data_IF_253722559654
#
_entry.id   IF_253722559654
#
_cell.length_a   1.000
_cell.length_b   1.000
_cell.length_c   1.000
_cell.angle_alpha   90.00
_cell.angle_beta   90.00
_cell.angle_gamma   90.00
#
_symmetry.space_group_name_H-M   'P 1'
#
loop_
_entity.id
_entity.type
_entity.pdbx_description
1 polymer ?
#
# COMPACT_ATOMS: atom_id res chain seq x y z
N UNK A 1 22.66 35.64 -11.83
CA UNK A 1 23.78 34.55 -11.87
C UNK A 1 22.94 33.43 -11.02
N UNK A 2 22.69 32.49 -12.11
CA UNK A 2 21.88 31.33 -11.63
C UNK A 2 22.95 30.48 -10.79
N UNK A 3 22.85 30.22 -9.45
CA UNK A 3 23.39 29.43 -8.17
C UNK A 3 23.55 28.20 -9.12
N UNK A 4 24.84 27.44 -9.09
CA UNK A 4 25.11 26.17 -9.44
C UNK A 4 24.75 25.59 -8.04
N UNK A 5 23.73 24.77 -8.22
CA UNK A 5 23.62 23.92 -7.14
C UNK A 5 24.60 23.28 -6.33
N UNK A 6 24.39 23.14 -5.12
CA UNK A 6 26.11 22.68 -4.06
C UNK A 6 26.19 20.93 -4.40
N UNK A 7 27.53 20.37 -4.01
CA UNK A 7 27.44 19.09 -3.98
C UNK A 7 26.52 17.97 -4.19
N UNK A 8 25.34 18.36 -3.16
CA UNK A 8 24.44 17.08 -2.48
C UNK A 8 23.31 16.84 -3.44
N UNK A 9 22.90 18.21 -4.05
CA UNK A 9 22.14 18.32 -5.36
C UNK A 9 22.79 17.76 -6.74
N UNK A 10 24.10 18.30 -7.13
CA UNK A 10 24.30 17.38 -8.39
C UNK A 10 24.37 15.67 -7.68
N UNK A 11 24.41 15.38 -6.55
CA UNK A 11 24.61 13.79 -6.55
C UNK A 11 23.21 13.42 -6.39
N UNK A 12 22.31 14.12 -6.20
CA UNK A 12 21.08 13.47 -6.35
C UNK A 12 20.79 13.62 -7.79
N UNK A 13 21.19 14.12 -8.39
CA UNK A 13 20.47 14.09 -9.62
C UNK A 13 21.24 13.25 -10.33
N UNK A 14 22.69 12.79 -10.00
CA UNK A 14 23.19 11.74 -10.82
C UNK A 14 22.67 10.11 -9.87
N UNK A 15 22.35 10.24 -9.17
CA UNK A 15 21.73 9.13 -8.37
C UNK A 15 20.79 8.95 -9.00
N UNK A 16 19.80 9.85 -9.44
CA UNK A 16 18.54 9.78 -10.33
C UNK A 16 18.35 9.59 -11.68
N UNK A 17 19.20 9.91 -12.17
CA UNK A 17 19.89 9.30 -13.74
C UNK A 17 20.67 8.13 -13.83
N UNK A 18 21.03 7.83 -12.80
CA UNK A 18 21.85 6.48 -12.75
C UNK A 18 20.48 5.02 -12.32
N UNK A 19 19.48 5.69 -11.50
CA UNK A 19 18.49 4.74 -11.16
C UNK A 19 17.50 4.66 -12.44
N UNK A 20 17.42 5.85 -13.54
CA UNK A 20 16.39 5.58 -14.56
C UNK A 20 17.21 4.26 -15.71
N UNK A 21 18.78 4.30 -15.58
CA UNK A 21 19.74 3.49 -16.38
C UNK A 21 19.16 1.89 -15.71
N UNK A 22 19.37 1.82 -14.25
CA UNK A 22 20.08 0.57 -13.69
C UNK A 22 18.42 -0.27 -13.26
N UNK A 23 17.12 0.80 -12.74
CA UNK A 23 15.85 0.17 -12.65
C UNK A 23 14.80 -0.03 -13.44
N UNK A 24 15.81 0.08 -14.86
CA UNK A 24 14.98 -0.19 -16.15
C UNK A 24 14.01 -1.98 -16.16
N UNK A 25 12.83 -1.79 -16.33
CA UNK A 25 12.04 -3.24 -16.14
C UNK A 25 12.53 -3.92 -17.01
N UNK A 26 12.67 -5.45 -16.73
CA UNK A 26 12.96 -6.21 -17.70
C UNK A 26 11.77 -6.56 -18.72
N UNK A 27 12.36 -7.28 -19.68
CA UNK A 27 11.66 -7.22 -20.93
C UNK A 27 10.76 -8.66 -20.66
N UNK A 28 9.45 -8.85 -21.18
CA UNK A 28 8.74 -10.11 -21.43
C UNK A 28 9.43 -10.81 -21.84
N UNK A 29 9.21 -12.45 -21.33
CA UNK A 29 10.10 -13.40 -21.60
C UNK A 29 11.61 -13.50 -21.36
N UNK A 30 11.82 -12.62 -20.38
CA UNK A 30 12.77 -12.73 -19.60
C UNK A 30 12.97 -13.95 -18.46
N UNK A 31 13.84 -14.95 -18.61
CA UNK A 31 13.69 -16.00 -17.15
C UNK A 31 14.69 -15.79 -16.39
N UNK A 32 14.16 -14.93 -15.05
CA UNK A 32 15.03 -14.97 -13.91
C UNK A 32 15.34 -16.71 -13.07
N UNK A 33 16.40 -16.34 -12.47
CA UNK A 33 16.76 -17.96 -11.85
C UNK A 33 16.55 -18.88 -12.64
N UNK A 34 16.41 -19.11 -14.12
CA UNK A 34 15.93 -20.30 -14.87
C UNK A 34 14.11 -20.76 -14.35
N UNK A 35 13.96 -20.45 -13.65
CA UNK A 35 12.47 -21.24 -12.98
C UNK A 35 11.07 -19.97 -13.82
N UNK A 36 11.59 -18.36 -13.33
CA UNK A 36 10.38 -17.62 -13.55
C UNK A 36 10.39 -16.86 -14.86
N UNK A 37 9.62 -16.52 -15.88
CA UNK A 37 9.78 -16.26 -16.77
C UNK A 37 8.43 -15.04 -16.90
N UNK A 38 9.27 -13.82 -17.00
CA UNK A 38 8.60 -12.70 -16.82
C UNK A 38 7.48 -12.56 -18.50
N UNK A 39 6.15 -12.18 -17.88
CA UNK A 39 4.74 -12.13 -18.39
C UNK A 39 4.60 -10.49 -19.04
N UNK A 40 5.09 -9.94 -17.59
CA UNK A 40 4.64 -8.19 -17.69
C UNK A 40 5.44 -7.69 -16.28
N UNK A 41 5.10 -6.26 -16.58
CA UNK A 41 5.22 -6.07 -15.12
C UNK A 41 3.78 -5.22 -14.85
N UNK A 42 3.94 -5.21 -13.17
CA UNK A 42 2.43 -5.49 -12.22
C UNK A 42 2.83 -3.83 -11.88
N UNK A 43 3.84 -3.85 -11.28
CA UNK A 43 3.78 -2.31 -10.85
C UNK A 43 5.72 -1.72 -10.18
N UNK A 44 5.63 -0.45 -10.27
CA UNK A 44 7.04 -0.17 -10.04
C UNK A 44 6.79 0.71 -8.94
N UNK A 45 7.23 0.25 -7.67
CA UNK A 45 7.44 0.80 -6.32
C UNK A 45 8.54 1.54 -6.02
N UNK A 46 8.94 2.37 -4.59
CA UNK A 46 9.95 3.28 -4.36
C UNK A 46 11.61 1.95 -4.42
N UNK A 47 11.04 0.66 -4.09
CA UNK A 47 12.16 0.24 -3.12
C UNK A 47 12.52 -1.26 -4.58
N UNK A 48 11.07 -1.45 -5.13
CA UNK A 48 11.00 -2.64 -5.97
C UNK A 48 10.54 -2.85 -7.06
N UNK A 49 10.79 -3.20 -8.09
CA UNK A 49 9.91 -4.05 -9.03
C UNK A 49 9.19 -5.21 -9.21
N UNK A 50 7.64 -5.39 -9.25
CA UNK A 50 6.93 -5.90 -9.41
C UNK A 50 6.84 -6.91 -10.69
N UNK A 51 6.37 -8.19 -11.29
CA UNK A 51 6.39 -8.61 -12.67
C UNK A 51 5.04 -9.94 -12.16
N UNK A 52 4.19 -10.11 -13.09
CA UNK A 52 3.58 -11.02 -13.28
C UNK A 52 4.58 -11.89 -14.14
N UNK A 53 4.84 -12.86 -13.73
CA UNK A 53 5.80 -14.44 -13.79
C UNK A 53 4.98 -15.45 -13.78
N UNK A 54 5.18 -16.23 -15.01
CA UNK A 54 5.18 -17.73 -15.36
C UNK A 54 5.77 -18.37 -14.13
N UNK A 55 5.42 -19.36 -13.24
CA UNK A 55 6.92 -20.11 -12.61
C UNK A 55 6.46 -21.71 -13.53
N UNK A 56 8.21 -21.73 -14.19
CA UNK A 56 7.90 -23.02 -15.38
C UNK A 56 7.95 -23.98 -14.08
N UNK A 57 8.37 -24.50 -13.06
CA UNK A 57 7.85 -25.77 -12.02
C UNK A 57 6.54 -25.83 -11.90
N UNK A 58 5.63 -25.05 -11.19
CA UNK A 58 4.33 -25.41 -11.37
C UNK A 58 3.17 -25.02 -12.13
N UNK A 59 3.89 -24.30 -13.46
CA UNK A 59 2.82 -24.10 -14.56
C UNK A 59 1.76 -22.66 -13.97
N UNK A 60 2.11 -22.47 -12.83
CA UNK A 60 1.03 -21.34 -11.82
C UNK A 60 1.81 -19.53 -12.48
N UNK A 61 1.00 -18.90 -12.60
CA UNK A 61 1.04 -17.61 -12.36
C UNK A 61 1.34 -16.89 -10.80
N UNK A 62 2.56 -16.03 -11.18
CA UNK A 62 2.86 -15.50 -9.59
C UNK A 62 3.11 -13.92 -9.71
N UNK A 63 3.60 -13.93 -8.44
CA UNK A 63 3.94 -11.76 -8.31
C UNK A 63 5.28 -11.94 -8.00
N UNK A 64 6.21 -11.49 -9.11
CA UNK A 64 7.92 -11.66 -8.30
C UNK A 64 8.05 -10.17 -8.11
N UNK A 65 8.44 -10.40 -7.09
CA UNK A 65 9.42 -8.72 -6.85
C UNK A 65 10.49 -8.52 -6.79
N UNK A 66 11.40 -7.87 -7.38
CA UNK A 66 12.72 -7.38 -7.65
C UNK A 66 12.79 -6.26 -6.78
N UNK A 67 14.33 -6.29 -5.98
CA UNK A 67 14.94 -5.12 -5.75
C UNK A 67 15.45 -4.47 -6.62
N UNK A 68 15.16 -2.96 -6.15
CA UNK A 68 15.56 -1.83 -6.95
C UNK A 68 17.48 -1.78 -6.90
N UNK A 69 18.26 -1.81 -8.44
CA UNK A 69 19.98 -1.80 -7.63
C UNK A 69 20.16 -0.35 -7.28
N UNK A 70 19.57 0.82 -7.54
CA UNK A 70 19.37 2.08 -7.36
C UNK A 70 19.34 2.28 -6.40
N UNK A 71 18.86 1.66 -5.16
CA UNK A 71 18.67 1.62 -3.56
C UNK A 71 19.38 1.03 -3.00
N UNK A 72 20.25 0.09 -3.27
CA UNK A 72 21.44 -0.74 -3.10
C UNK A 72 20.91 -1.66 -1.84
N UNK A 73 21.59 -1.49 -0.41
CA UNK A 73 21.42 -2.41 0.88
C UNK A 73 19.65 -2.20 1.03
N UNK A 74 19.51 -1.08 0.86
CA UNK A 74 18.16 -0.54 1.54
C UNK A 74 16.79 -1.33 1.01
N UNK A 75 17.07 -1.69 -0.06
CA UNK A 75 15.80 -2.29 -0.87
C UNK A 75 16.15 -3.60 -0.59
N UNK A 76 17.47 -4.45 -0.58
CA UNK A 76 17.45 -5.40 -0.27
C UNK A 76 17.03 -5.94 1.00
N UNK A 77 17.33 -4.97 1.95
CA UNK A 77 16.85 -4.84 3.80
C UNK A 77 15.23 -5.02 3.66
N UNK A 78 14.33 -3.96 2.85
CA UNK A 78 13.05 -4.40 2.74
C UNK A 78 12.78 -5.03 2.63
N UNK A 79 13.18 -5.61 1.15
CA UNK A 79 12.78 -6.80 0.75
C UNK A 79 12.94 -8.36 1.81
N UNK A 80 13.87 -8.47 2.12
CA UNK A 80 14.12 -9.74 3.28
C UNK A 80 13.34 -9.52 4.33
N UNK A 81 12.98 -8.22 4.81
CA UNK A 81 11.45 -7.77 6.01
C UNK A 81 10.25 -8.25 5.42
N UNK A 82 10.28 -7.52 4.40
CA UNK A 82 8.76 -7.68 3.65
C UNK A 82 8.50 -9.41 3.25
N UNK A 83 9.94 -10.25 2.99
CA UNK A 83 9.55 -11.79 3.35
C UNK A 83 9.71 -12.12 4.80
N UNK A 84 10.26 -11.79 5.64
CA UNK A 84 10.15 -11.89 7.32
C UNK A 84 8.53 -11.55 8.03
N UNK A 85 7.63 -10.48 7.55
CA UNK A 85 6.72 -10.56 7.47
C UNK A 85 5.37 -11.61 7.03
N UNK A 86 5.69 -11.42 5.86
CA UNK A 86 5.23 -12.27 4.70
C UNK A 86 4.64 -13.75 4.87
N UNK A 87 5.87 -14.26 5.31
CA UNK A 87 6.19 -15.61 6.07
C UNK A 87 5.36 -16.06 7.45
N UNK A 88 4.42 -15.47 8.01
CA UNK A 88 3.60 -14.81 9.39
C UNK A 88 2.52 -14.92 9.00
N UNK A 89 2.04 -14.55 7.90
CA UNK A 89 0.64 -14.41 7.41
C UNK A 89 0.25 -15.79 6.90
N UNK A 90 -0.87 -16.23 7.50
CA UNK A 90 -1.88 -16.95 6.92
C UNK A 90 -3.30 -16.22 6.96
N UNK A 91 -3.78 -15.75 5.93
CA UNK A 91 -5.11 -14.93 5.44
C UNK A 91 -5.40 -15.21 4.42
N UNK A 92 -6.55 -15.77 4.27
CA UNK A 92 -6.92 -15.76 2.81
C UNK A 92 -7.46 -14.01 1.78
N UNK A 93 -6.96 -13.20 2.61
CA UNK A 93 -7.19 -12.16 1.54
C UNK A 93 -5.41 -11.08 2.03
N UNK A 94 -4.55 -12.30 2.13
CA UNK A 94 -3.34 -11.73 1.98
C UNK A 94 -2.48 -12.49 1.25
N UNK A 95 -1.88 -12.61 0.10
CA UNK A 95 -0.83 -13.35 -0.57
C UNK A 95 -0.21 -14.21 -0.06
N UNK A 96 0.28 -15.58 -0.16
CA UNK A 96 0.61 -16.33 0.19
C UNK A 96 2.35 -15.75 -0.23
N UNK A 97 3.67 -16.01 0.51
CA UNK A 97 4.65 -16.62 0.58
C UNK A 97 5.30 -17.66 -0.08
N UNK A 98 5.31 -17.71 -1.56
CA UNK A 98 6.20 -18.68 -2.32
C UNK A 98 7.61 -18.70 -1.98
N UNK A 99 8.34 -17.86 -2.04
CA UNK A 99 9.51 -18.09 -2.56
C UNK A 99 10.86 -16.81 -2.07
N UNK A 100 11.70 -16.94 -1.72
CA UNK A 100 12.19 -16.43 -1.43
C UNK A 100 13.88 -15.94 -1.78
N UNK A 101 14.63 -15.77 -2.91
CA UNK A 101 15.87 -15.95 -3.37
C UNK A 101 16.79 -14.94 -3.78
N UNK A 102 18.25 -14.92 -3.99
CA UNK A 102 18.96 -14.10 -4.30
C UNK A 102 19.15 -14.60 -5.90
N UNK A 103 19.55 -14.09 -7.23
CA UNK A 103 19.57 -14.31 -8.19
C UNK A 103 20.89 -13.28 -8.43
N UNK A 104 22.00 -13.20 -9.01
CA UNK A 104 23.14 -12.30 -9.34
C UNK A 104 23.17 -11.70 -7.90
N UNK A 105 22.96 -10.38 -8.06
CA UNK A 105 23.19 -9.05 -7.11
C UNK A 105 21.88 -8.42 -6.49
N UNK A 106 21.06 -9.57 -6.97
CA UNK A 106 19.39 -8.66 -6.69
C UNK A 106 18.68 -10.09 -5.68
N UNK A 107 17.82 -9.01 -5.10
CA UNK A 107 17.10 -10.23 -4.00
C UNK A 107 15.34 -10.24 -4.40
N UNK A 108 15.27 -11.59 -4.19
CA UNK A 108 13.59 -11.70 -4.69
C UNK A 108 12.62 -12.02 -3.96
N UNK A 109 11.23 -11.71 -4.18
CA UNK A 109 10.33 -12.79 -3.16
C UNK A 109 9.32 -12.94 -4.35
N UNK A 110 8.75 -13.89 -4.12
CA UNK A 110 7.60 -14.38 -4.67
C UNK A 110 6.29 -14.79 -4.13
N UNK A 111 5.15 -14.24 -4.24
CA UNK A 111 3.88 -14.45 -3.88
C UNK A 111 2.82 -14.94 -4.62
N UNK A 112 2.13 -15.89 -4.09
CA UNK A 112 0.73 -15.56 -4.98
C UNK A 112 0.42 -14.68 -6.19
N UNK A 113 -0.04 -14.79 -7.31
CA UNK A 113 -1.00 -14.10 -8.12
C UNK A 113 -2.00 -13.95 -7.44
N UNK A 114 -2.68 -12.09 -7.27
CA UNK A 114 -3.93 -12.01 -7.48
C UNK A 114 -4.69 -11.69 -8.65
N UNK A 115 -5.51 -12.53 -9.12
CA UNK A 115 -5.87 -12.03 -10.28
C UNK A 115 -7.84 -10.95 -10.00
N UNK A 116 -6.93 -9.93 -10.29
CA UNK A 116 -8.14 -8.85 -9.73
C UNK A 116 -7.34 -7.29 -10.14
N UNK A 117 -8.26 -6.61 -9.85
CA UNK A 117 -7.65 -5.21 -10.22
C UNK A 117 -7.44 -4.62 -8.84
N UNK A 118 -6.37 -3.33 -8.79
CA UNK A 118 -6.42 -2.73 -8.05
C UNK A 118 -7.62 -1.86 -7.64
N UNK A 119 -8.02 -1.30 -6.14
CA UNK A 119 -9.07 -0.61 -6.07
C UNK A 119 -8.76 0.97 -6.86
N UNK A 120 -7.08 1.08 -7.29
CA UNK A 120 -6.82 2.41 -7.33
C UNK A 120 -7.25 2.71 -9.01
N UNK A 121 -6.96 1.00 -9.73
CA UNK A 121 -7.54 0.92 -11.38
C UNK A 121 -8.57 1.03 -11.46
N UNK A 122 -9.48 0.74 -10.50
CA UNK A 122 -11.10 0.69 -11.24
C UNK A 122 -11.45 2.17 -10.52
N UNK A 123 -10.89 3.09 -10.13
CA UNK A 123 -11.21 4.40 -9.70
C UNK A 123 -11.21 4.96 -11.00
N UNK A 124 -9.22 4.86 -11.34
CA UNK A 124 -9.09 5.98 -12.35
C UNK A 124 -8.77 5.56 -14.07
N UNK A 125 -8.67 3.91 -14.22
CA UNK A 125 -8.95 3.91 -15.10
C UNK A 125 -10.03 3.41 -15.97
N UNK A 126 -10.48 3.00 -14.79
CA UNK A 126 -12.64 2.18 -15.38
C UNK A 126 -13.85 3.44 -14.82
N UNK A 127 -13.16 4.97 -14.30
CA UNK A 127 -13.90 5.48 -13.64
C UNK A 127 -15.34 4.78 -12.87
N UNK A 128 -14.68 3.79 -11.53
CA UNK A 128 -15.92 3.32 -11.26
C UNK A 128 -16.12 4.36 -9.87
N UNK A 129 -17.32 4.74 -9.67
CA UNK A 129 -17.67 5.33 -8.35
C UNK A 129 -18.21 4.29 -7.40
N UNK A 130 -17.82 5.34 -6.14
CA UNK A 130 -18.66 4.28 -4.80
C UNK A 130 -19.29 4.79 -3.96
N UNK A 131 -20.48 4.43 -3.83
CA UNK A 131 -21.38 4.59 -2.46
C UNK A 131 -20.62 4.78 -1.31
N UNK A 132 -21.48 5.78 -0.43
CA UNK A 132 -21.30 5.21 1.32
C UNK A 132 -20.87 3.65 1.64
N UNK A 133 -22.07 3.05 1.18
CA UNK A 133 -22.36 1.76 1.76
C UNK A 133 -21.15 0.92 1.34
N UNK A 134 -20.92 1.02 -0.13
CA UNK A 134 -20.20 0.20 -0.90
C UNK A 134 -18.63 0.24 0.03
N UNK A 135 -18.16 1.59 0.23
CA UNK A 135 -17.00 2.30 0.82
C UNK A 135 -16.96 1.67 2.08
N UNK A 136 -18.15 1.58 2.94
CA UNK A 136 -17.75 0.86 4.21
C UNK A 136 -18.40 -0.87 4.22
N UNK A 137 -18.75 -1.15 3.04
CA UNK A 137 -18.36 -2.56 2.69
C UNK A 137 -16.94 -3.13 2.44
N UNK A 138 -16.11 -2.48 1.72
CA UNK A 138 -14.82 -2.48 1.55
C UNK A 138 -13.88 -2.33 2.55
N UNK A 139 -14.66 -1.31 3.70
CA UNK A 139 -13.31 -0.84 4.75
C UNK A 139 -13.71 -2.27 5.63
N UNK A 140 -14.55 -2.44 5.54
CA UNK A 140 -15.06 -3.89 6.80
C UNK A 140 -14.25 -5.52 6.58
N UNK A 141 -14.17 -5.43 4.94
CA UNK A 141 -13.39 -6.67 4.39
C UNK A 141 -11.99 -6.52 4.73
N UNK A 142 -11.28 -4.82 4.79
CA UNK A 142 -10.16 -4.79 5.13
C UNK A 142 -10.03 -4.97 6.02
N UNK A 143 -10.60 -4.62 7.16
CA UNK A 143 -10.33 -5.01 8.44
C UNK A 143 -9.60 -6.25 9.41
N UNK A 144 -10.15 -7.37 8.55
CA UNK A 144 -9.59 -8.80 8.51
C UNK A 144 -8.68 -9.20 8.36
N UNK A 145 -8.16 -8.81 7.42
CA UNK A 145 -6.40 -9.28 7.09
C UNK A 145 -5.81 -7.60 7.81
N UNK A 146 -6.25 -6.56 8.40
CA UNK A 146 -5.59 -5.93 8.88
C UNK A 146 -5.26 -6.59 10.65
N UNK A 147 -6.74 -6.98 10.77
CA UNK A 147 -6.79 -7.51 12.28
C UNK A 147 -5.26 -8.71 12.78
N UNK A 148 -5.44 -9.79 11.54
CA UNK A 148 -4.63 -10.65 11.39
C UNK A 148 -2.65 -9.81 11.27
N UNK A 149 -2.76 -8.88 10.50
CA UNK A 149 -1.12 -8.34 10.80
C UNK A 149 -1.29 -8.04 11.95
N UNK A 150 -2.31 -7.46 12.83
CA UNK A 150 -1.99 -6.69 14.43
C UNK A 150 -1.83 -7.85 15.31
N UNK A 151 -2.28 -9.34 15.03
CA UNK A 151 -2.31 -10.41 15.83
C UNK A 151 -0.92 -11.00 15.87
N UNK A 152 -0.49 -10.95 14.63
CA UNK A 152 0.89 -11.27 14.16
C UNK A 152 2.08 -9.93 15.03
N UNK A 153 1.66 -9.19 15.29
CA UNK A 153 2.21 -8.27 16.30
C UNK A 153 3.27 -7.41 15.10
N UNK A 154 2.36 -6.65 14.27
CA UNK A 154 3.42 -6.06 13.30
C UNK A 154 1.66 -4.68 12.64
N UNK A 155 2.42 -3.73 12.36
CA UNK A 155 1.24 -3.19 11.68
C UNK A 155 1.83 -3.57 9.67
N UNK A 156 0.62 -2.79 8.52
CA UNK A 156 0.66 -2.88 7.45
C UNK A 156 1.52 -1.54 7.06
N UNK A 157 1.19 -0.45 7.33
CA UNK A 157 1.75 0.94 7.63
C UNK A 157 1.69 1.34 5.84
N UNK A 158 1.23 0.75 5.01
CA UNK A 158 0.67 1.09 3.63
C UNK A 158 -0.12 0.79 3.39
N UNK A 159 -1.40 1.47 3.93
CA UNK A 159 -3.05 0.54 3.10
C UNK A 159 -3.59 1.49 3.02
N UNK A 160 -3.18 1.36 1.27
CA UNK A 160 -4.40 2.56 0.20
C UNK A 160 -4.63 1.91 -0.50
N UNK A 161 -5.29 2.77 -1.91
CA UNK A 161 -6.37 1.34 -2.59
C UNK A 161 -5.16 1.56 -3.57
N UNK A 162 -3.67 1.60 -4.46
CA UNK A 162 -2.99 0.95 -5.24
C UNK A 162 -2.56 -0.77 -4.43
N UNK A 163 -2.72 -0.44 -3.06
CA UNK A 163 -2.40 -1.61 -2.02
C UNK A 163 -3.45 -2.48 -1.96
N UNK A 164 -4.87 -2.48 -2.49
CA UNK A 164 -6.13 -3.21 -2.27
C UNK A 164 -6.85 -3.95 -3.53
N UNK A 165 -6.56 -5.18 -4.07
CA UNK A 165 -6.53 -5.87 -5.08
C UNK A 165 -8.38 -6.26 -4.56
N UNK A 166 -9.24 -5.59 -5.95
CA UNK A 166 -10.69 -6.53 -5.92
C UNK A 166 -10.67 -7.54 -6.65
N UNK A 167 -11.13 -8.89 -6.02
CA UNK A 167 -11.19 -10.20 -6.49
C UNK A 167 -12.52 -10.88 -6.59
N UNK A 168 -13.46 -10.66 -7.57
CA UNK A 168 -15.06 -11.40 -7.28
C UNK A 168 -15.52 -10.89 -6.46
N UNK A 169 -15.38 -9.27 -6.11
CA UNK A 169 -16.40 -8.59 -4.79
C UNK A 169 -15.51 -8.49 -3.41
N UNK A 170 -14.55 -9.67 -3.59
CA UNK A 170 -13.44 -9.57 -2.58
C UNK A 170 -12.13 -9.04 -2.06
N UNK A 171 -11.47 -8.16 -0.81
CA UNK A 171 -10.55 -7.05 -1.39
C UNK A 171 -9.14 -8.75 -0.62
N UNK A 172 -8.17 -7.82 -1.16
CA UNK A 172 -6.82 -8.80 -1.04
C UNK A 172 -6.20 -7.25 -0.51
N UNK A 173 -5.29 -7.35 0.44
CA UNK A 173 -4.38 -6.65 1.17
C UNK A 173 -2.84 -7.05 0.91
N UNK A 174 -2.46 -5.87 -0.17
CA UNK A 174 -0.43 -6.25 -1.03
C UNK A 174 0.11 -5.60 -0.56
N UNK A 175 1.56 -5.99 -0.78
CA UNK A 175 2.64 -4.89 -0.83
C UNK A 175 2.82 -4.67 0.79
N UNK A 176 3.48 -5.71 1.35
CA UNK A 176 4.07 -5.45 2.95
C UNK A 176 5.48 -4.32 3.08
N UNK A 177 5.26 -4.11 2.08
CA UNK A 177 7.24 -3.57 1.61
C UNK A 177 7.82 -2.34 2.82
N UNK A 178 6.47 -1.41 3.54
CA UNK A 178 6.38 -0.87 4.80
C UNK A 178 5.77 -1.05 6.23
N UNK A 179 5.77 -2.57 5.98
CA UNK A 179 5.46 -3.20 7.46
C UNK A 179 6.85 -3.26 8.28
N UNK A 180 5.81 -3.40 9.64
CA UNK A 180 7.09 -3.37 10.80
C UNK A 180 6.32 -4.00 11.87
N UNK A 181 7.11 -4.57 12.89
CA UNK A 181 6.82 -4.78 13.70
C UNK A 181 6.35 -3.86 15.15
N UNK A 182 5.42 -3.75 16.09
CA UNK A 182 4.64 -2.66 16.48
C UNK A 182 5.90 -2.43 17.40
N UNK A 183 5.94 -1.31 18.02
CA UNK A 183 7.09 -0.75 19.12
C UNK A 183 8.73 -0.48 18.22
N UNK A 184 8.39 -0.91 16.81
CA UNK A 184 9.82 -0.34 16.04
C UNK A 184 9.44 0.76 15.88
N UNK A 185 10.39 1.43 15.23
CA UNK A 185 10.72 2.87 14.61
C UNK A 185 11.27 2.88 13.43
N UNK A 186 10.26 4.15 12.65
CA UNK A 186 10.65 4.06 11.56
C UNK A 186 11.89 4.06 10.64
N UNK A 187 12.60 3.35 9.75
CA UNK A 187 13.53 3.19 9.41
C UNK A 187 14.35 4.86 9.26
N UNK A 188 15.67 5.38 9.79
CA UNK A 188 15.75 6.74 9.26
C UNK A 188 15.79 7.26 7.73
N UNK A 189 16.04 5.78 6.93
CA UNK A 189 16.41 6.06 5.59
C UNK A 189 14.96 6.41 4.74
N UNK A 190 13.66 5.74 5.45
CA UNK A 190 12.27 6.66 5.20
C UNK A 190 12.19 7.72 5.24
N UNK A 191 12.40 7.68 7.11
CA UNK A 191 12.13 9.30 7.47
C UNK A 191 12.69 10.35 6.38
N UNK A 192 13.77 10.19 5.74
CA UNK A 192 14.38 11.76 5.05
C UNK A 192 13.52 11.39 3.62
N UNK A 193 12.44 10.85 3.11
CA UNK A 193 11.74 10.70 1.76
C UNK A 193 10.19 11.62 2.69
N UNK A 194 9.83 11.24 3.91
CA UNK A 194 8.18 11.46 4.32
C UNK A 194 8.44 13.28 4.49
N UNK A 195 9.57 13.39 5.02
CA UNK A 195 9.85 15.07 5.39
C UNK A 195 10.11 15.75 4.70
N UNK A 196 9.08 16.72 3.99
CA UNK A 196 8.96 18.46 3.94
C UNK A 196 8.33 19.15 5.16
N UNK A 197 8.19 17.95 6.23
CA UNK A 197 7.20 18.46 7.38
C UNK A 197 8.38 18.53 8.72
N UNK A 198 8.54 19.26 9.65
CA UNK A 198 8.86 18.94 11.17
C UNK A 198 8.88 17.47 11.40
N UNK A 199 9.84 16.80 12.05
CA UNK A 199 10.47 16.04 12.34
C UNK A 199 9.18 15.61 13.56
N UNK A 200 8.32 14.34 13.19
CA UNK A 200 7.51 13.92 14.61
C UNK A 200 8.65 12.83 15.43
N UNK A 201 8.89 13.06 16.27
CA UNK A 201 9.60 12.74 17.56
C UNK A 201 9.12 10.99 17.18
N UNK A 202 10.12 10.11 17.32
CA UNK A 202 10.34 8.57 17.25
C UNK A 202 9.01 7.77 17.20
N UNK A 203 7.71 8.10 15.86
CA UNK A 203 6.61 7.42 15.95
C UNK A 203 7.18 5.73 16.33
N UNK A 204 6.42 5.14 17.24
CA UNK A 204 6.90 3.75 16.93
C UNK A 204 5.17 3.20 16.12
N UNK A 205 5.78 2.00 15.34
CA UNK A 205 4.72 1.33 15.17
C UNK A 205 3.10 0.97 16.07
N UNK A 206 2.36 1.66 16.09
CA UNK A 206 1.12 1.34 17.02
C UNK A 206 0.08 1.00 15.60
N UNK A 207 -0.94 0.07 15.87
CA UNK A 207 -1.92 -0.11 15.30
C UNK A 207 -2.60 0.96 14.89
N UNK A 208 -2.96 1.98 15.60
CA UNK A 208 -3.45 3.63 15.05
C UNK A 208 -3.26 4.08 13.81
N UNK A 209 -2.12 3.46 13.16
CA UNK A 209 -0.98 4.19 11.68
C UNK A 209 -2.09 3.21 10.63
N UNK A 210 -2.25 2.21 10.96
CA UNK A 210 -2.93 1.17 9.85
C UNK A 210 -4.38 1.51 10.09
N UNK A 211 -4.97 2.40 11.28
CA UNK A 211 -6.68 2.90 11.24
C UNK A 211 -6.40 4.16 10.63
N UNK A 212 -5.47 4.74 10.82
CA UNK A 212 -5.70 6.31 10.41
C UNK A 212 -4.67 6.20 8.23
N UNK A 213 -4.23 5.37 7.80
CA UNK A 213 -4.14 5.13 6.99
C UNK A 213 -5.60 4.55 6.27
N UNK A 214 -6.64 3.61 6.98
CA UNK A 214 -7.86 3.41 6.30
C UNK A 214 -8.66 4.55 6.63
N UNK A 215 -8.54 5.38 7.01
CA UNK A 215 -9.33 6.72 7.37
C UNK A 215 -9.34 7.35 5.87
N UNK A 216 -7.83 7.75 5.40
CA UNK A 216 -7.15 7.77 3.97
C UNK A 216 -7.66 7.03 3.12
N UNK A 217 -8.11 5.84 3.22
CA UNK A 217 -8.53 4.86 2.11
C UNK A 217 -10.29 5.45 2.45
N UNK A 218 -10.49 5.55 3.36
CA UNK A 218 -11.89 5.44 3.38
C UNK A 218 -12.29 6.96 2.59
N UNK A 219 -11.57 7.93 2.66
CA UNK A 219 -11.69 9.28 2.34
C UNK A 219 -11.80 9.25 0.83
N UNK A 220 -10.16 8.77 0.16
CA UNK A 220 -10.51 8.71 -1.01
C UNK A 220 -11.16 7.68 -2.29
N UNK A 221 -11.79 6.90 -1.83
CA UNK A 221 -13.13 5.99 -2.07
C UNK A 221 -13.91 6.31 -2.23
N UNK A 222 -14.75 7.22 -0.87
CA UNK A 222 -16.05 8.42 -1.18
C UNK A 222 -15.74 9.65 -2.19
N UNK A 223 -14.26 10.17 -2.28
CA UNK A 223 -14.27 10.92 -3.21
C UNK A 223 -14.37 10.56 -5.18
N UNK A 224 -14.11 8.96 -5.12
CA UNK A 224 -14.59 8.32 -6.32
C UNK A 224 -15.89 9.16 -6.85
N UNK A 225 -16.87 9.11 -6.01
CA UNK A 225 -18.27 9.89 -6.46
C UNK A 225 -18.72 11.51 -6.52
N UNK A 226 -17.10 12.38 -6.02
CA UNK A 226 -17.18 13.77 -6.03
C UNK A 226 -17.06 13.70 -7.55
N UNK A 227 -18.10 14.86 -7.85
CA UNK A 227 -18.17 15.70 -9.39
C UNK A 227 -18.26 17.28 -8.42
N UNK A 228 -17.00 17.87 -8.86
CA UNK A 228 -16.57 19.40 -8.47
C UNK A 228 -17.50 19.89 -8.99
N UNK A 229 -18.30 20.77 -8.37
CA UNK A 229 -18.78 22.09 -9.04
C UNK A 229 -18.17 22.93 -9.79
N UNK A 230 -18.55 23.33 -11.54
CA UNK A 230 -17.78 24.60 -11.83
C UNK A 230 -17.64 25.36 -11.78
N UNK A 231 -16.41 26.20 -11.21
CA UNK A 231 -16.02 27.61 -10.78
C UNK A 231 -15.99 27.74 -9.27
N UNK A 232 -16.42 26.48 -8.33
CA UNK A 232 -16.15 26.05 -7.27
C UNK A 232 -14.58 26.07 -6.38
N UNK A 233 -14.23 26.98 -5.47
CA UNK A 233 -12.73 26.82 -5.17
C UNK A 233 -12.50 25.65 -4.14
N UNK A 234 -11.74 24.97 -4.13
CA UNK A 234 -11.30 23.76 -3.30
C UNK A 234 -11.89 24.07 -2.05
N UNK A 235 -12.89 23.39 -1.32
CA UNK A 235 -13.08 23.36 0.16
C UNK A 235 -12.25 22.22 0.91
N UNK A 236 -12.68 22.29 2.05
CA UNK A 236 -12.66 20.92 3.18
C UNK A 236 -13.23 20.01 2.54
N UNK A 237 -12.90 18.33 2.80
CA UNK A 237 -13.83 17.19 2.51
C UNK A 237 -14.53 17.74 3.23
N UNK A 238 -14.74 17.82 4.51
CA UNK A 238 -16.43 18.20 5.32
C UNK A 238 -17.28 19.12 4.25
N UNK A 239 -16.75 19.80 3.35
CA UNK A 239 -17.95 20.73 2.96
C UNK A 239 -18.52 20.52 1.39
N UNK A 240 -17.19 19.64 0.89
CA UNK A 240 -17.17 19.04 -0.31
C UNK A 240 -17.84 17.79 -0.45
N UNK A 241 -18.06 16.78 0.73
CA UNK A 241 -18.82 15.02 0.76
C UNK A 241 -19.91 15.88 1.17
N UNK A 242 -20.55 15.38 0.58
CA UNK A 242 -22.55 15.19 1.25
C UNK A 242 -22.75 13.50 2.04
N UNK A 243 -21.87 13.35 3.09
CA UNK A 243 -22.02 12.73 3.73
C UNK A 243 -22.95 12.29 5.44
N UNK A 244 -23.42 10.76 5.70
CA UNK A 244 -24.13 10.53 6.75
C UNK A 244 -23.60 11.45 7.74
N UNK A 245 -24.50 11.36 8.89
CA UNK A 245 -23.55 12.13 10.08
C UNK A 245 -22.65 10.88 10.59
N UNK A 246 -23.19 9.98 10.42
CA UNK A 246 -22.59 8.82 11.15
C UNK A 246 -21.30 8.78 10.47
N UNK A 247 -21.13 8.23 9.21
CA UNK A 247 -20.03 8.08 8.26
C UNK A 247 -19.25 9.48 8.48
N UNK A 248 -19.44 10.72 8.44
CA UNK A 248 -18.77 11.72 8.84
C UNK A 248 -18.01 11.69 10.47
N UNK A 249 -18.54 10.95 11.11
CA UNK A 249 -18.05 11.02 12.16
C UNK A 249 -17.14 10.44 12.46
N UNK A 250 -16.98 8.38 11.53
CA UNK A 250 -16.58 7.47 11.99
C UNK A 250 -15.35 8.16 11.39
N UNK A 251 -14.90 9.18 9.79
CA UNK A 251 -14.17 9.44 9.41
C UNK A 251 -12.81 10.81 9.88
N UNK A 252 -13.96 10.97 10.94
CA UNK A 252 -13.54 12.10 11.70
C UNK A 252 -12.74 11.42 12.48
N UNK A 253 -12.83 10.37 13.26
CA UNK A 253 -12.18 9.36 14.00
C UNK A 253 -11.16 9.18 13.53
N UNK A 254 -11.12 8.29 12.64
CA UNK A 254 -9.82 7.81 11.64
C UNK A 254 -9.20 9.13 11.60
N UNK A 255 -9.21 10.13 10.52
CA UNK A 255 -8.27 10.99 10.14
C UNK A 255 -7.67 11.58 11.47
N UNK A 256 -7.72 11.29 12.89
CA UNK A 256 -7.27 11.97 14.06
C UNK A 256 -8.21 13.43 14.38
N UNK A 257 -9.40 13.76 13.97
CA UNK A 257 -10.31 14.95 14.10
C UNK A 257 -10.62 15.19 14.77
N UNK A 258 -11.07 14.07 15.78
CA UNK A 258 -11.67 13.69 17.30
C UNK A 258 -11.07 12.08 17.77
N UNK A 259 -11.60 11.83 18.91
CA UNK A 259 -10.75 10.95 19.73
C UNK A 259 -10.82 9.70 18.79
N UNK A 260 -10.01 8.70 18.73
CA UNK A 260 -10.28 8.02 17.53
C UNK A 260 -10.37 6.64 17.95
N UNK A 261 -10.09 5.72 17.31
CA UNK A 261 -10.32 4.18 17.43
C UNK A 261 -9.17 3.60 19.06
N UNK A 262 -8.48 4.12 19.26
CA UNK A 262 -7.22 3.88 19.58
C UNK A 262 -6.50 2.60 19.56
N UNK A 263 -6.09 2.25 18.21
CA UNK A 263 -5.81 1.18 17.83
C UNK A 263 -7.21 -0.51 17.74
N UNK A 264 -8.25 0.38 18.57
CA UNK A 264 -9.12 -0.98 18.84
C UNK A 264 -10.07 -1.45 17.36
N UNK A 265 -9.42 -2.11 16.57
CA UNK A 265 -10.14 -2.25 15.00
C UNK A 265 -11.69 -2.89 14.95
N UNK A 266 -12.10 -3.95 16.37
CA UNK A 266 -13.34 -4.15 17.05
C UNK A 266 -14.12 -3.43 17.21
N UNK A 267 -13.88 -2.17 17.79
CA UNK A 267 -14.57 -1.16 18.13
C UNK A 267 -15.08 0.13 16.27
N UNK A 268 -14.26 -0.01 15.60
CA UNK A 268 -14.02 0.43 14.46
C UNK A 268 -15.24 -0.81 13.43
N UNK A 269 -14.81 -2.08 13.79
CA UNK A 269 -16.31 -2.65 13.02
C UNK A 269 -17.77 -2.54 13.55
N UNK A 270 -17.83 -2.25 14.92
CA UNK A 270 -18.89 -2.55 15.67
C UNK A 270 -19.71 -1.02 15.03
N UNK A 271 -18.90 -0.26 14.46
CA UNK A 271 -19.39 1.21 14.36
C UNK A 271 -19.90 1.40 12.86
N UNK A 272 -19.00 0.29 11.42
CA UNK A 272 -19.40 -0.07 10.49
C UNK A 272 -20.85 -0.99 10.63
N UNK A 273 -20.38 -2.40 11.12
CA UNK A 273 -21.88 -2.27 11.12
C UNK A 273 -23.18 -1.83 11.37
N UNK A 274 -23.24 -1.17 12.58
CA UNK A 274 -24.25 0.03 12.94
C UNK A 274 -24.83 0.87 11.50
N UNK A 275 -23.77 1.66 10.92
CA UNK A 275 -23.82 1.96 9.82
C UNK A 275 -24.20 1.16 9.01
N UNK A 276 -24.05 0.73 8.53
CA UNK A 276 -24.64 -0.68 7.42
C UNK A 276 -26.21 -1.25 7.55
N UNK A 277 -26.36 -1.78 9.09
CA UNK A 277 -27.50 -1.85 9.53
C UNK A 277 -28.34 -0.75 8.90
N UNK A 278 -28.14 0.78 8.90
CA UNK A 278 -29.07 1.70 8.70
C UNK A 278 -28.72 2.48 7.51
N UNK A 279 -27.90 1.60 6.58
CA UNK A 279 -28.34 2.13 4.93
C UNK A 279 -28.74 1.18 4.05
N UNK A 280 -29.38 0.20 4.69
CA UNK A 280 -29.87 -0.89 4.20
C UNK A 280 -31.54 -0.65 4.12
#
# INVERSE_FOLDING_TARGET
MAGVGGPVELRRSWQRLLGLWTDRPRRKGTKIAGRYTIYGLLGMGSYGLTYLCTDEQTGKDVALKESKPSKGRLAVRLLDREADVMNRMDHPAIPELLDVFTYRTRSYIVTEYILGETLEQCIFDQGRKYTEQECLELVKQLLSPIMHVHEQGYIHGDVRIPNVILRDGQVHLIDFGLARRMGEPLLPELKRRIHELPEPEDELAAPDQDLQDLGHFLLFMLYSAYEPEKGRKPASWQEELKLTPEVRNMLERLLGLRPGYEGDALELQVDIDRVLMKLR
#
